data_IF_388131469907
#
_entry.id   IF_388131469907
#
_cell.length_a   1.000
_cell.length_b   1.000
_cell.length_c   1.000
_cell.angle_alpha   90.00
_cell.angle_beta   90.00
_cell.angle_gamma   90.00
#
_symmetry.space_group_name_H-M   'P 1'
#
loop_
_entity.id
_entity.type
_entity.pdbx_description
1 polymer ?
#
# COMPACT_ATOMS: atom_id res chain seq x y z
N UNK A 1 -7.18 4.58 -1.92
CA UNK A 1 -8.57 5.74 -1.46
C UNK A 1 -8.37 6.67 -0.78
N UNK A 2 -7.74 6.79 0.50
CA UNK A 2 -7.66 8.18 0.95
C UNK A 2 -6.08 8.63 0.68
N UNK A 3 -5.45 8.19 0.20
CA UNK A 3 -4.09 8.66 -0.67
C UNK A 3 -3.93 8.55 -1.83
N UNK A 4 -4.71 9.82 -2.64
CA UNK A 4 -4.73 10.26 -4.10
C UNK A 4 -4.26 11.47 -4.21
N UNK A 5 -3.26 11.90 -4.79
CA UNK A 5 -2.79 13.42 -4.30
C UNK A 5 -2.90 14.39 -5.31
N UNK A 6 -3.17 13.82 -6.48
CA UNK A 6 -3.94 14.36 -7.64
C UNK A 6 -5.37 14.94 -6.90
N UNK A 7 -5.72 16.21 -7.67
CA UNK A 7 -7.08 16.56 -6.84
C UNK A 7 -8.14 15.73 -8.68
N UNK A 8 -7.43 16.06 -9.79
CA UNK A 8 -8.57 15.11 -10.81
C UNK A 8 -8.40 14.00 -10.78
N UNK A 9 -7.77 13.43 -10.04
CA UNK A 9 -7.84 11.92 -9.91
C UNK A 9 -8.98 11.44 -8.52
N UNK A 10 -10.34 10.08 -9.01
CA UNK A 10 -10.96 9.93 -8.05
C UNK A 10 -10.72 8.51 -8.05
N UNK A 11 -11.07 7.81 -7.10
CA UNK A 11 -11.08 6.30 -6.52
C UNK A 11 -12.13 5.94 -6.99
N UNK A 12 -11.91 4.81 -7.82
CA UNK A 12 -13.13 4.19 -7.92
C UNK A 12 -13.12 2.51 -7.59
N UNK A 13 -14.43 2.16 -6.29
CA UNK A 13 -14.54 1.50 -6.19
C UNK A 13 -15.27 -0.11 -6.87
N UNK A 14 -14.87 -1.24 -6.78
CA UNK A 14 -15.73 -1.96 -7.58
C UNK A 14 -17.12 -2.23 -7.34
N UNK A 15 -17.81 -1.88 -6.46
CA UNK A 15 -18.99 -1.89 -5.71
C UNK A 15 -19.62 -0.65 -6.75
N UNK A 16 -18.99 0.15 -7.01
CA UNK A 16 -19.99 1.36 -8.09
C UNK A 16 -20.26 0.58 -9.20
N UNK A 17 -19.95 -0.75 -9.81
CA UNK A 17 -19.98 -1.69 -11.16
C UNK A 17 -21.43 -2.06 -11.03
N UNK A 18 -22.79 -1.45 -10.93
CA UNK A 18 -24.17 -2.52 -10.70
C UNK A 18 -23.67 -4.05 -11.14
N UNK A 19 -23.40 -3.94 -13.12
CA UNK A 19 -23.42 -5.17 -13.70
C UNK A 19 -22.58 -5.93 -13.27
N UNK A 20 -21.39 -5.58 -12.19
CA UNK A 20 -20.88 -6.82 -11.69
C UNK A 20 -20.83 -7.20 -10.47
N UNK A 21 -21.98 -6.58 -9.52
CA UNK A 21 -22.34 -6.14 -8.13
C UNK A 21 -22.91 -7.65 -7.70
N UNK A 22 -23.17 -8.47 -8.16
CA UNK A 22 -23.45 -9.96 -7.87
C UNK A 22 -21.94 -10.97 -7.43
N UNK A 23 -20.75 -10.43 -8.70
CA UNK A 23 -19.84 -11.19 -8.87
C UNK A 23 -18.30 -10.27 -8.00
N UNK A 24 -18.57 -9.07 -7.69
CA UNK A 24 -18.17 -8.15 -6.90
C UNK A 24 -17.54 -8.24 -5.44
N UNK A 25 -16.29 -8.57 -4.94
CA UNK A 25 -15.95 -9.00 -3.71
C UNK A 25 -14.79 -7.52 -3.09
N UNK A 26 -15.12 -6.88 -2.15
CA UNK A 26 -14.47 -5.82 -2.16
C UNK A 26 -13.65 -6.22 -0.68
N UNK A 27 -12.42 -6.27 -0.37
CA UNK A 27 -11.61 -6.26 0.46
C UNK A 27 -10.85 -4.97 1.54
N UNK A 28 -11.73 -4.89 2.60
CA UNK A 28 -10.65 -3.06 3.07
C UNK A 28 -10.06 -3.61 4.75
N UNK A 29 -9.24 -2.87 5.04
CA UNK A 29 -8.52 -2.75 6.12
C UNK A 29 -8.60 -1.04 6.98
N UNK A 30 -8.13 -1.71 7.72
CA UNK A 30 -7.89 -0.39 8.93
C UNK A 30 -6.39 -0.11 8.80
N UNK A 31 -5.71 -1.21 8.50
CA UNK A 31 -4.06 -1.34 8.77
C UNK A 31 -3.18 -0.08 7.77
N UNK A 32 -3.74 0.26 6.77
CA UNK A 32 -3.31 1.27 5.62
C UNK A 32 -3.62 2.73 5.70
N UNK A 33 -5.08 2.62 5.91
CA UNK A 33 -5.57 4.06 6.38
C UNK A 33 -5.04 4.54 7.26
N UNK A 34 -5.32 3.94 8.53
CA UNK A 34 -5.80 4.78 9.99
C UNK A 34 -3.65 3.88 10.75
N UNK A 35 -2.76 3.74 9.55
CA UNK A 35 -2.24 2.94 10.36
C UNK A 35 -1.98 2.18 11.61
N UNK A 36 -2.91 1.16 11.43
CA UNK A 36 -3.64 0.68 12.63
C UNK A 36 -3.04 -0.81 12.21
N UNK A 37 -1.81 -1.54 11.25
CA UNK A 37 -1.49 -2.91 10.89
C UNK A 37 -1.49 -3.41 12.57
N UNK A 38 -1.26 -3.46 13.09
CA UNK A 38 -1.38 -4.09 14.20
C UNK A 38 -2.52 -4.56 14.95
N UNK A 39 -3.59 -3.81 14.37
CA UNK A 39 -5.02 -4.40 14.99
C UNK A 39 -5.88 -5.04 14.32
N UNK A 40 -4.94 -5.62 13.52
CA UNK A 40 -6.03 -7.13 12.42
C UNK A 40 -6.91 -6.78 12.01
N UNK A 41 -7.49 -5.52 11.63
CA UNK A 41 -9.01 -5.57 11.32
C UNK A 41 -9.07 -5.23 9.80
N UNK A 42 -10.13 -5.83 9.40
CA UNK A 42 -10.01 -5.31 8.07
C UNK A 42 -11.96 -6.45 7.86
N UNK A 43 -12.29 -5.94 6.18
CA UNK A 43 -13.62 -6.00 6.32
C UNK A 43 -13.94 -6.52 4.76
N UNK A 44 -14.72 -7.61 4.39
CA UNK A 44 -15.10 -8.48 3.49
C UNK A 44 -16.42 -7.68 3.24
N UNK A 45 -16.64 -7.07 1.94
CA UNK A 45 -18.30 -6.48 1.72
C UNK A 45 -18.28 -7.11 0.00
N UNK A 46 -20.05 -7.97 -0.02
CA UNK A 46 -19.90 -8.40 -1.70
C UNK A 46 -21.93 -7.63 -1.05
N UNK A 47 -22.27 -7.32 -2.40
CA UNK A 47 -23.76 -7.36 -2.76
C UNK A 47 -24.46 -8.94 -2.84
N UNK A 48 -23.72 -9.94 -2.91
CA UNK A 48 -23.91 -11.34 -3.16
C UNK A 48 -24.62 -11.91 -2.14
N UNK A 49 -25.52 -12.18 -1.45
CA UNK A 49 -26.05 -12.18 -0.48
C UNK A 49 -25.88 -13.60 0.35
N UNK A 50 -25.90 -14.63 -0.85
CA UNK A 50 -25.15 -16.20 -0.67
C UNK A 50 -23.36 -16.85 -0.43
N UNK A 51 -22.80 -16.08 -1.05
CA UNK A 51 -20.91 -15.10 -0.67
C UNK A 51 -21.06 -15.08 0.49
N UNK A 52 -21.85 -13.97 0.81
CA UNK A 52 -21.83 -13.08 2.26
C UNK A 52 -22.36 -14.30 3.38
N UNK A 53 -23.50 -14.96 3.17
CA UNK A 53 -24.14 -15.88 4.13
C UNK A 53 -22.92 -16.79 4.55
N UNK A 54 -22.19 -17.65 3.11
CA UNK A 54 -21.38 -18.49 3.69
C UNK A 54 -19.49 -17.79 4.27
N UNK A 55 -19.17 -16.78 3.95
CA UNK A 55 -18.21 -16.24 4.51
C UNK A 55 -18.39 -15.86 6.01
N UNK A 56 -19.89 -15.37 6.46
CA UNK A 56 -20.10 -15.41 7.80
C UNK A 56 -20.01 -16.84 8.48
N UNK A 57 -20.59 -17.73 7.84
CA UNK A 57 -19.76 -18.98 8.59
C UNK A 57 -18.48 -19.15 8.78
N UNK A 58 -17.41 -18.74 7.86
CA UNK A 58 -16.06 -18.89 7.76
C UNK A 58 -15.64 -18.10 9.32
N UNK A 59 -16.38 -16.71 9.45
CA UNK A 59 -16.03 -15.66 10.09
C UNK A 59 -16.55 -16.34 11.33
N UNK A 60 -17.14 -17.14 11.89
CA UNK A 60 -17.51 -17.80 13.06
C UNK A 60 -16.64 -18.76 13.40
N UNK A 61 -15.93 -19.53 12.83
CA UNK A 61 -15.16 -20.27 12.80
C UNK A 61 -13.89 -19.70 13.23
N UNK A 62 -13.76 -18.72 12.61
CA UNK A 62 -12.29 -17.74 12.47
C UNK A 62 -12.49 -17.21 14.03
N UNK A 63 -13.22 -16.83 14.53
CA UNK A 63 -14.06 -15.56 15.97
C UNK A 63 -13.54 -14.52 15.00
N UNK A 64 -13.76 -13.60 15.54
CA UNK A 64 -13.65 -11.82 15.86
C UNK A 64 -11.95 -11.26 16.32
N UNK A 65 -11.79 -10.33 15.64
CA UNK A 65 -10.75 -9.72 15.62
C UNK A 65 -10.82 -9.45 17.49
N UNK A 66 -9.41 -9.08 18.30
CA UNK A 66 -9.92 -9.09 19.75
C UNK A 66 -10.68 -7.02 19.88
N UNK A 67 -11.25 -7.83 21.04
CA UNK A 67 -12.15 -6.20 21.29
C UNK A 67 -11.20 -5.24 20.94
N UNK A 68 -10.49 -4.89 21.73
CA UNK A 68 -9.44 -3.10 21.71
C UNK A 68 -9.29 -2.65 20.41
N UNK A 69 -8.88 -3.63 19.13
CA UNK A 69 -8.74 -3.72 18.20
C UNK A 69 -9.95 -2.91 17.30
N UNK A 70 -11.10 -3.30 17.52
CA UNK A 70 -12.42 -3.01 17.09
C UNK A 70 -12.59 -2.30 17.65
N UNK A 71 -12.80 -1.73 18.64
CA UNK A 71 -13.08 -0.64 19.59
C UNK A 71 -12.25 0.66 18.87
N UNK A 72 -10.64 0.38 18.84
CA UNK A 72 -9.44 1.37 18.39
C UNK A 72 -9.97 1.76 17.12
N UNK A 73 -10.31 0.74 15.75
CA UNK A 73 -10.93 0.81 14.84
C UNK A 73 -12.03 1.55 14.47
N UNK A 74 -13.18 1.41 15.20
CA UNK A 74 -14.44 2.41 15.35
C UNK A 74 -14.24 3.91 15.59
N UNK A 75 -13.55 3.80 16.86
CA UNK A 75 -13.03 5.53 16.91
C UNK A 75 -11.84 6.17 15.99
N UNK A 76 -11.16 5.37 15.12
CA UNK A 76 -10.42 5.57 13.92
C UNK A 76 -10.96 6.15 12.84
N UNK A 77 -12.23 5.46 12.83
CA UNK A 77 -13.82 5.60 11.74
C UNK A 77 -14.27 6.52 11.82
N UNK A 78 -14.81 6.91 13.15
CA UNK A 78 -15.35 8.33 13.53
C UNK A 78 -14.93 9.73 13.55
N UNK A 79 -13.55 9.45 14.12
CA UNK A 79 -12.27 10.77 13.86
C UNK A 79 -11.48 11.18 12.35
N UNK A 80 -11.79 10.01 11.40
CA UNK A 80 -10.98 10.12 10.48
C UNK A 80 -10.64 11.46 9.16
N UNK A 81 -11.17 12.45 9.28
CA UNK A 81 -11.21 13.21 8.32
C UNK A 81 -9.77 14.20 8.84
N UNK A 82 -9.78 14.17 10.34
CA UNK A 82 -8.09 15.36 10.77
C UNK A 82 -6.77 14.34 10.27
N UNK A 83 -7.53 13.29 10.96
CA UNK A 83 -6.19 12.81 11.14
C UNK A 83 -5.69 12.08 9.36
N UNK A 84 -6.44 11.53 8.23
CA UNK A 84 -6.57 11.73 7.13
C UNK A 84 -5.81 12.81 6.35
N UNK A 85 -6.55 13.92 6.45
CA UNK A 85 -5.80 15.27 6.05
C UNK A 85 -4.97 15.29 6.04
N UNK A 86 -3.73 15.24 7.34
CA UNK A 86 -2.94 15.33 8.25
C UNK A 86 -1.64 14.65 7.35
N UNK A 87 -1.92 13.20 7.67
CA UNK A 87 -1.22 11.80 7.07
C UNK A 87 -0.94 12.15 5.19
N UNK A 88 -1.84 12.68 4.48
CA UNK A 88 -1.93 12.76 3.01
C UNK A 88 -0.89 13.98 2.42
N UNK A 89 -1.04 14.61 3.47
CA UNK A 89 -0.76 16.41 3.55
C UNK A 89 1.29 15.52 3.72
N UNK A 90 1.53 15.01 4.76
CA UNK A 90 2.81 14.55 4.78
C UNK A 90 3.22 13.29 4.10
N UNK A 91 2.20 12.49 3.69
CA UNK A 91 2.94 11.22 2.20
C UNK A 91 3.03 12.06 1.30
N UNK A 92 2.32 13.16 0.75
CA UNK A 92 3.09 13.80 -0.63
C UNK A 92 3.72 14.60 -0.50
N UNK A 93 4.34 15.56 0.92
CA UNK A 93 5.66 16.23 0.41
C UNK A 93 7.05 15.27 0.59
N UNK A 94 6.64 13.72 1.62
CA UNK A 94 7.86 12.85 1.17
C UNK A 94 7.90 11.94 -0.07
N UNK A 95 7.10 11.95 -0.77
CA UNK A 95 6.68 11.58 -2.06
C UNK A 95 7.37 12.77 -2.95
N UNK A 96 7.32 13.69 -2.59
CA UNK A 96 7.77 15.41 -3.81
C UNK A 96 9.11 15.06 -3.51
N UNK A 97 9.52 15.16 -1.82
CA UNK A 97 11.34 14.76 -1.87
C UNK A 97 11.91 14.18 -2.25
N UNK A 98 11.02 12.20 -2.17
CA UNK A 98 11.63 11.37 -2.80
C UNK A 98 11.78 11.26 -4.03
N UNK A 99 10.87 11.67 -4.85
CA UNK A 99 10.83 11.97 -6.12
C UNK A 99 11.72 13.14 -6.90
N UNK A 100 11.90 13.76 -6.18
CA UNK A 100 12.69 15.16 -6.46
C UNK A 100 14.44 14.67 -6.61
N UNK A 101 14.40 14.12 -5.33
CA UNK A 101 16.27 13.24 -4.81
C UNK A 101 16.28 12.50 -5.88
N UNK A 102 15.94 10.68 -5.96
CA UNK A 102 15.87 9.98 -6.67
C UNK A 102 15.75 10.63 -8.49
N UNK A 103 15.37 11.44 -9.21
CA UNK A 103 15.42 11.74 -10.41
C UNK A 103 16.96 12.61 -10.30
N UNK A 104 17.67 12.98 -9.73
CA UNK A 104 18.88 13.09 -9.53
C UNK A 104 19.86 12.29 -10.22
N UNK A 105 19.57 11.30 -9.61
CA UNK A 105 20.56 9.91 -9.52
C UNK A 105 20.08 9.64 -11.30
N UNK A 106 21.63 9.50 -11.77
CA UNK A 106 22.11 9.55 -13.56
C UNK A 106 21.49 7.79 -13.61
N UNK A 107 20.67 7.53 -14.78
CA UNK A 107 20.20 6.18 -15.34
C UNK A 107 19.03 6.11 -14.14
N UNK A 108 18.45 6.96 -13.25
CA UNK A 108 17.38 6.20 -12.84
C UNK A 108 16.20 6.66 -13.45
N UNK A 109 15.32 5.60 -13.23
CA UNK A 109 13.71 6.03 -13.70
C UNK A 109 12.72 5.88 -12.64
N UNK A 110 12.23 6.88 -12.35
CA UNK A 110 11.00 6.71 -11.31
C UNK A 110 9.49 7.41 -11.62
N UNK A 111 8.68 6.36 -11.60
CA UNK A 111 7.49 6.86 -11.83
C UNK A 111 7.04 7.38 -10.45
N UNK A 112 5.80 8.87 -10.88
CA UNK A 112 5.45 9.40 -9.75
C UNK A 112 4.28 9.19 -9.77
N UNK A 113 3.77 8.61 -8.46
CA UNK A 113 2.56 8.09 -8.65
C UNK A 113 1.28 8.92 -8.10
N UNK A 114 0.46 8.36 -8.31
CA UNK A 114 -1.30 9.70 -8.39
C UNK A 114 -1.65 9.59 -6.95
N UNK A 115 -1.26 8.53 -6.48
CA UNK A 115 -1.71 7.56 -4.86
C UNK A 115 -0.97 7.16 -4.14
N UNK A 116 -1.36 6.08 -3.41
CA UNK A 116 -0.91 5.28 -1.92
C UNK A 116 0.52 5.77 -1.54
N UNK A 117 1.29 5.00 -1.27
CA UNK A 117 2.36 5.78 -0.44
C UNK A 117 3.92 4.62 -1.14
N UNK A 118 3.77 4.24 -1.83
CA UNK A 118 4.82 3.46 -2.53
C UNK A 118 5.37 4.23 -4.07
N UNK A 119 6.38 4.12 -4.72
CA UNK A 119 6.62 4.45 -5.87
C UNK A 119 7.53 3.31 -6.45
N UNK A 120 7.27 3.41 -7.66
CA UNK A 120 8.56 2.13 -8.27
C UNK A 120 9.61 3.12 -9.20
N UNK A 121 11.07 2.69 -8.98
CA UNK A 121 11.94 3.02 -9.68
C UNK A 121 13.07 1.96 -10.22
N UNK A 122 13.44 2.34 -11.26
CA UNK A 122 14.07 1.54 -12.33
C UNK A 122 15.77 2.15 -12.29
N UNK A 123 16.26 1.22 -11.63
CA UNK A 123 17.71 1.33 -11.47
C UNK A 123 18.94 1.02 -12.36
N UNK A 124 19.77 1.53 -12.47
CA UNK A 124 20.58 1.38 -13.74
C UNK A 124 21.55 0.37 -13.20
N UNK A 125 21.05 -0.74 -12.49
CA UNK A 125 22.09 -1.72 -12.12
C UNK A 125 21.62 -3.16 -13.09
N UNK A 126 22.36 -4.54 -13.12
CA UNK A 126 21.73 -6.05 -13.08
C UNK A 126 21.02 -6.84 -12.95
N UNK A 127 20.70 -5.87 -11.30
CA UNK A 127 19.96 -7.11 -10.87
C UNK A 127 19.85 -6.11 -9.34
N UNK A 128 18.21 -5.71 -9.16
CA UNK A 128 17.41 -5.02 -7.87
C UNK A 128 17.53 -5.90 -6.42
N UNK A 129 17.46 -7.11 -6.88
CA UNK A 129 17.59 -8.15 -6.00
C UNK A 129 18.91 -8.45 -5.12
N UNK A 130 20.26 -8.93 -6.11
CA UNK A 130 21.61 -8.45 -5.97
C UNK A 130 22.08 -7.19 -5.03
N UNK A 131 21.36 -6.34 -5.76
CA UNK A 131 22.09 -4.49 -5.18
C UNK A 131 20.92 -4.38 -3.63
N UNK A 132 19.93 -5.04 -4.21
CA UNK A 132 19.10 -4.89 -2.41
C UNK A 132 20.07 -5.75 -1.42
N UNK A 133 20.11 -7.01 -1.74
CA UNK A 133 21.07 -7.89 -0.74
C UNK A 133 22.11 -6.50 -0.57
N UNK A 134 23.38 -6.31 -1.11
CA UNK A 134 24.30 -5.56 -0.87
C UNK A 134 24.24 -4.32 -0.32
N UNK A 135 23.28 -3.58 0.28
CA UNK A 135 22.66 -2.58 0.67
C UNK A 135 22.53 -3.12 2.49
N UNK A 136 22.11 -4.11 2.34
CA UNK A 136 21.40 -4.79 3.66
C UNK A 136 23.16 -5.82 4.19
N UNK A 137 23.83 -5.99 3.47
CA UNK A 137 25.00 -6.69 4.11
C UNK A 137 26.18 -5.86 4.12
N UNK A 138 26.66 -5.38 2.93
CA UNK A 138 27.85 -4.92 2.61
C UNK A 138 27.99 -3.12 2.42
N UNK A 139 27.23 -2.18 2.49
CA UNK A 139 26.83 -1.18 2.30
C UNK A 139 26.60 -0.38 3.93
N UNK A 140 27.71 0.66 3.83
CA UNK A 140 27.09 1.55 5.21
C UNK A 140 27.46 3.06 4.49
N UNK A 141 26.74 4.05 5.03
CA UNK A 141 27.24 5.53 5.04
C UNK A 141 27.04 5.69 5.98
N UNK A 142 27.26 6.56 6.69
CA UNK A 142 27.55 6.84 8.60
C UNK A 142 26.93 5.95 9.30
N UNK A 143 27.09 4.54 9.17
CA UNK A 143 26.50 3.44 9.74
C UNK A 143 25.17 3.27 9.37
N UNK A 144 24.34 4.06 8.65
CA UNK A 144 23.30 4.04 7.79
C UNK A 144 23.33 3.06 6.37
N UNK A 145 22.24 2.84 6.29
CA UNK A 145 21.68 1.50 4.94
C UNK A 145 20.02 2.31 4.89
N UNK A 146 19.98 2.02 3.35
CA UNK A 146 18.35 2.05 2.82
C UNK A 146 17.93 0.59 2.43
N UNK A 147 16.52 0.36 3.16
CA UNK A 147 15.91 -1.17 2.66
C UNK A 147 14.61 -0.79 1.34
N UNK A 148 14.66 -1.31 0.17
CA UNK A 148 13.27 -1.37 -0.31
C UNK A 148 13.24 -2.62 -1.10
N UNK A 149 12.29 -2.87 -1.35
CA UNK A 149 11.74 -4.18 -1.71
C UNK A 149 12.11 -4.37 -3.41
N UNK A 150 12.56 -5.33 -3.54
CA UNK A 150 12.83 -5.80 -5.62
C UNK A 150 12.05 -6.23 -5.91
N UNK A 151 11.43 -5.98 -7.32
CA UNK A 151 10.22 -6.27 -7.60
C UNK A 151 10.18 -7.18 -8.74
N UNK A 152 11.32 -8.15 -9.01
CA UNK A 152 11.11 -9.47 -9.39
C UNK A 152 10.29 -10.30 -9.37
N UNK A 153 9.76 -10.57 -8.06
CA UNK A 153 9.04 -11.16 -7.43
C UNK A 153 7.28 -11.18 -7.46
N UNK A 154 7.27 -9.83 -8.01
CA UNK A 154 5.89 -9.31 -8.32
C UNK A 154 5.55 -9.52 -9.47
N UNK A 155 6.17 -10.24 -10.73
CA UNK A 155 5.29 -10.65 -11.93
C UNK A 155 4.96 -11.52 -11.94
N UNK A 156 4.32 -12.00 -12.77
CA UNK A 156 4.19 -13.20 -13.40
C UNK A 156 5.11 -14.03 -14.50
N UNK A 157 5.34 -13.16 -15.49
CA UNK A 157 5.60 -12.69 -16.56
C UNK A 157 7.88 -12.71 -15.92
N UNK A 158 8.14 -14.16 -16.37
CA UNK A 158 10.24 -14.11 -16.21
C UNK A 158 10.84 -12.94 -16.67
N UNK A 159 11.41 -12.31 -16.01
CA UNK A 159 12.48 -11.25 -16.81
C UNK A 159 11.73 -9.77 -16.38
N UNK A 160 10.61 -9.76 -16.03
CA UNK A 160 9.75 -8.36 -15.34
C UNK A 160 10.83 -7.93 -13.96
N UNK A 161 10.77 -6.61 -14.11
CA UNK A 161 11.09 -6.44 -12.57
C UNK A 161 12.62 -6.52 -12.08
N UNK A 162 13.02 -7.17 -13.00
CA UNK A 162 14.83 -7.84 -12.74
C UNK A 162 15.50 -6.34 -12.01
N UNK A 163 14.99 -4.94 -12.70
CA UNK A 163 16.03 -3.90 -12.26
C UNK A 163 14.71 -2.69 -11.63
N UNK A 164 14.02 -3.02 -11.40
CA UNK A 164 12.87 -2.71 -10.08
C UNK A 164 12.44 -2.68 -9.05
N UNK A 165 12.75 -1.18 -8.16
CA UNK A 165 12.36 -1.37 -7.17
C UNK A 165 11.42 -0.65 -6.73
N UNK A 166 10.79 -1.06 -5.66
CA UNK A 166 9.71 -0.21 -4.83
C UNK A 166 10.55 0.18 -3.42
N UNK A 167 9.91 1.55 -3.34
CA UNK A 167 10.01 2.68 -2.16
C UNK A 167 8.72 2.44 -1.59
N UNK A 168 8.70 2.69 -0.17
CA UNK A 168 7.84 3.16 1.00
C UNK A 168 8.18 4.68 1.46
N UNK A 169 7.29 5.38 1.12
CA UNK A 169 7.79 6.86 2.05
C UNK A 169 6.65 6.52 3.02
N UNK A 170 6.34 5.67 4.02
CA UNK A 170 5.70 5.56 5.04
C UNK A 170 6.38 6.39 6.37
N UNK A 171 5.45 6.21 7.38
CA UNK A 171 5.74 7.49 8.30
C UNK A 171 6.61 6.36 9.52
#
# INVERSE_FOLDING_TARGET
REFIYDKTKKHHSILEFEKFSNNSIMIDSVSKRYSLCGARVGCMISKNKELMATAKKFAHLRLSPPTLAILASEAALINSNTYLKKVKKEYKLRKETLISEISKINGVKILNPDGAFYCIARLPVDSAEKFSKWLLTDFSYNNETVMFAPLSGFYSSKGLGAKDIRIGFVL
#
